data_IF_788408249822
#
_entry.id   IF_788408249822
#
_cell.length_a   1.000
_cell.length_b   1.000
_cell.length_c   1.000
_cell.angle_alpha   90.00
_cell.angle_beta   90.00
_cell.angle_gamma   90.00
#
_symmetry.space_group_name_H-M   'P 1'
#
loop_
_entity.id
_entity.type
_entity.pdbx_description
1 polymer ?
#
# COMPACT_ATOMS: atom_id res chain seq x y z
N UNK A 1 5.21 -19.47 7.34
CA UNK A 1 6.55 -19.88 6.99
C UNK A 1 7.36 -20.84 7.80
N UNK A 2 8.49 -21.65 6.84
CA UNK A 2 8.96 -22.94 7.08
C UNK A 2 10.13 -22.02 8.02
N UNK A 3 10.02 -20.66 8.01
CA UNK A 3 11.32 -19.85 8.69
C UNK A 3 11.50 -20.01 10.39
N UNK A 4 12.48 -20.35 10.40
CA UNK A 4 12.48 -20.53 12.31
C UNK A 4 11.56 -21.61 13.04
N UNK A 5 10.90 -22.92 11.81
CA UNK A 5 10.17 -24.02 12.02
C UNK A 5 8.67 -23.30 12.67
N UNK A 6 8.44 -22.23 11.78
CA UNK A 6 7.52 -22.39 11.99
C UNK A 6 6.66 -21.11 13.19
N UNK A 7 8.19 -20.71 13.74
CA UNK A 7 8.60 -19.93 15.41
C UNK A 7 9.02 -18.45 15.07
N UNK A 8 9.43 -18.40 14.13
CA UNK A 8 9.61 -17.02 13.45
C UNK A 8 8.92 -15.85 13.38
N UNK A 9 8.55 -14.39 13.51
CA UNK A 9 7.88 -13.78 13.93
C UNK A 9 8.93 -12.31 12.99
N UNK A 10 8.82 -11.97 11.58
CA UNK A 10 9.39 -11.77 10.62
C UNK A 10 9.72 -9.87 10.82
N UNK A 11 8.18 -9.81 11.65
CA UNK A 11 7.70 -8.33 11.48
C UNK A 11 8.48 -7.57 13.07
N UNK A 12 8.43 -8.62 14.01
CA UNK A 12 8.66 -8.34 15.54
C UNK A 12 10.13 -8.03 15.11
N UNK A 13 11.21 -9.01 14.68
CA UNK A 13 12.83 -8.65 14.92
C UNK A 13 12.59 -8.21 13.85
N UNK A 14 12.58 -7.45 12.65
CA UNK A 14 12.88 -5.86 12.10
C UNK A 14 12.10 -4.87 13.07
N UNK A 15 11.12 -4.47 13.86
CA UNK A 15 10.59 -4.02 14.71
C UNK A 15 11.88 -3.77 16.31
N UNK A 16 12.22 -4.84 16.40
CA UNK A 16 13.37 -4.82 17.00
C UNK A 16 14.57 -4.41 16.50
N UNK A 17 14.77 -4.56 15.50
CA UNK A 17 16.17 -3.68 14.78
C UNK A 17 16.12 -2.44 14.47
N UNK A 18 14.65 -1.60 14.04
CA UNK A 18 14.78 -0.21 14.04
C UNK A 18 14.60 0.01 15.39
N UNK A 19 14.13 -0.66 16.29
CA UNK A 19 14.23 0.01 17.77
C UNK A 19 15.70 0.28 18.16
N UNK A 20 16.82 -1.15 18.11
CA UNK A 20 18.13 -0.91 18.17
C UNK A 20 19.04 0.10 17.57
N UNK A 21 18.24 -0.09 16.46
CA UNK A 21 19.56 1.39 15.62
C UNK A 21 18.70 3.06 15.55
N UNK A 22 17.98 2.78 15.91
CA UNK A 22 17.31 4.07 16.07
C UNK A 22 16.35 4.66 14.94
N UNK A 23 16.08 3.81 14.25
CA UNK A 23 15.57 3.66 12.64
C UNK A 23 14.18 3.68 13.10
N UNK A 24 12.94 4.74 11.98
CA UNK A 24 12.35 4.48 12.13
C UNK A 24 11.40 3.52 11.62
N UNK A 25 10.16 2.41 11.94
CA UNK A 25 9.42 1.28 11.59
C UNK A 25 8.61 1.47 10.55
N UNK A 26 8.38 0.72 9.34
CA UNK A 26 7.44 1.37 8.34
C UNK A 26 6.72 -0.41 8.28
N UNK A 27 5.40 -0.28 7.53
CA UNK A 27 5.20 -1.98 7.09
C UNK A 27 4.71 -1.28 6.19
N UNK A 28 4.80 -2.49 4.87
CA UNK A 28 4.13 -2.78 3.51
C UNK A 28 2.87 -3.82 3.44
N UNK A 29 1.95 -3.12 3.20
CA UNK A 29 1.03 -4.88 2.84
C UNK A 29 -0.10 -4.37 2.07
N UNK A 30 0.45 -5.31 1.00
CA UNK A 30 0.02 -5.74 -0.58
C UNK A 30 -1.68 -6.07 -0.57
N UNK A 31 -2.33 -5.07 -1.51
CA UNK A 31 -3.89 -6.08 -0.92
C UNK A 31 -4.07 -7.12 -2.58
N UNK A 32 -2.94 -6.84 -2.86
CA UNK A 32 -3.03 -7.89 -4.34
C UNK A 32 -2.75 -9.68 -3.79
N UNK A 33 -3.52 -10.34 -3.53
CA UNK A 33 -2.75 -11.98 -3.41
C UNK A 33 -3.25 -12.85 -4.24
N UNK A 34 -2.69 -13.21 -5.40
CA UNK A 34 -2.60 -14.43 -5.93
C UNK A 34 -2.76 -15.76 -6.13
N UNK A 35 -2.29 -15.99 -4.62
CA UNK A 35 -2.37 -16.90 -4.06
C UNK A 35 -3.63 -17.51 -3.02
N UNK A 36 -4.20 -16.50 -2.56
CA UNK A 36 -4.83 -16.60 -1.36
C UNK A 36 -6.15 -17.10 -2.42
N UNK A 37 -7.40 -18.14 -2.02
CA UNK A 37 -7.97 -19.21 -2.28
C UNK A 37 -9.18 -17.98 -2.77
N UNK A 38 -9.42 -17.52 -1.66
CA UNK A 38 -10.66 -16.43 -1.60
C UNK A 38 -10.32 -14.70 -2.16
N UNK A 39 -9.63 -14.69 -3.11
CA UNK A 39 -9.14 -13.24 -3.18
C UNK A 39 -10.40 -13.00 -4.48
N UNK A 40 -10.67 -11.95 -4.22
CA UNK A 40 -12.05 -11.37 -5.19
C UNK A 40 -13.33 -11.25 -4.92
N UNK A 41 -13.28 -11.95 -3.45
CA UNK A 41 -14.40 -12.12 -2.50
C UNK A 41 -14.49 -11.44 -1.26
N UNK A 42 -15.88 -11.02 -0.74
CA UNK A 42 -16.06 -10.11 0.52
C UNK A 42 -15.18 -10.97 1.60
N UNK A 43 -14.43 -12.10 1.98
CA UNK A 43 -14.25 -12.94 2.85
C UNK A 43 -12.49 -12.73 2.84
N UNK A 44 -12.25 -12.03 1.30
CA UNK A 44 -10.88 -12.07 0.89
C UNK A 44 -10.35 -10.29 1.62
N UNK A 45 -11.82 -9.41 1.93
CA UNK A 45 -11.52 -8.45 2.57
C UNK A 45 -11.38 -8.18 3.89
N UNK A 46 -12.07 -9.35 4.60
CA UNK A 46 -12.08 -9.62 5.78
C UNK A 46 -10.32 -10.01 6.33
N UNK A 47 -10.15 -10.91 5.61
CA UNK A 47 -8.98 -11.60 5.68
C UNK A 47 -7.68 -10.37 5.59
N UNK A 48 -8.15 -9.84 4.83
CA UNK A 48 -6.75 -8.59 4.19
C UNK A 48 -7.16 -7.08 5.38
N UNK A 49 -8.54 -6.72 6.35
CA UNK A 49 -8.25 -6.09 6.73
C UNK A 49 -7.71 -7.02 8.65
N UNK A 50 -7.95 -8.05 8.65
CA UNK A 50 -7.42 -9.02 9.79
C UNK A 50 -6.15 -8.69 9.66
N UNK A 51 -5.53 -8.81 9.10
CA UNK A 51 -4.15 -8.86 9.06
C UNK A 51 -3.47 -7.19 9.05
N UNK A 52 -4.49 -6.27 8.58
CA UNK A 52 -3.64 -4.71 8.92
C UNK A 52 -3.99 -4.40 9.83
N UNK A 53 -5.15 -4.77 10.76
CA UNK A 53 -5.22 -4.74 11.96
C UNK A 53 -4.18 -5.46 13.04
N UNK A 54 -3.75 -6.33 12.52
CA UNK A 54 -2.51 -7.35 13.38
C UNK A 54 -1.50 -6.57 13.42
N UNK A 55 -1.02 -5.91 12.13
CA UNK A 55 -0.14 -5.27 11.80
C UNK A 55 -0.28 -3.96 12.49
N UNK A 56 -0.98 -3.48 12.81
CA UNK A 56 -1.16 -2.01 13.16
C UNK A 56 -0.97 -2.19 15.36
N UNK A 57 -1.15 -2.99 15.60
CA UNK A 57 -1.58 -3.38 16.96
C UNK A 57 -0.39 -4.00 17.81
N UNK A 58 0.39 -5.00 16.78
CA UNK A 58 0.93 -5.94 17.73
C UNK A 58 2.62 -5.70 17.65
N UNK A 59 3.03 -4.26 16.87
CA UNK A 59 4.16 -3.98 16.80
C UNK A 59 5.22 -2.97 17.13
N UNK A 60 3.44 -2.32 17.99
CA UNK A 60 4.22 -0.97 18.84
C UNK A 60 3.78 0.12 17.48
N UNK A 61 4.90 1.63 17.77
CA UNK A 61 4.51 2.73 16.45
C UNK A 61 4.54 1.88 15.34
N UNK A 62 3.72 2.66 14.29
CA UNK A 62 4.21 2.38 12.98
C UNK A 62 4.36 3.87 12.52
N UNK A 63 5.67 4.20 11.65
CA UNK A 63 5.81 5.50 10.94
C UNK A 63 5.29 5.39 9.37
N UNK A 64 4.91 4.65 9.05
CA UNK A 64 4.59 4.86 7.50
C UNK A 64 3.67 3.33 7.28
N UNK A 65 2.82 3.32 6.75
CA UNK A 65 2.15 2.37 6.06
C UNK A 65 1.91 2.57 4.51
N UNK A 66 2.31 1.51 3.75
CA UNK A 66 2.55 1.24 2.69
C UNK A 66 1.38 0.45 1.69
N UNK A 67 0.75 0.87 0.92
CA UNK A 67 -0.28 0.13 0.32
C UNK A 67 0.52 0.19 -1.02
N UNK A 68 0.67 -0.80 -1.58
CA UNK A 68 0.70 -1.38 -2.93
C UNK A 68 0.00 -1.09 -3.82
N UNK A 69 -0.53 -0.10 -5.04
CA UNK A 69 -1.06 0.03 -5.94
C UNK A 69 -1.75 -0.82 -6.50
N UNK A 70 -0.85 -2.03 -6.91
CA UNK A 70 -0.96 -3.32 -7.66
C UNK A 70 -1.67 -3.91 -7.26
N UNK A 71 -2.67 -4.27 -8.16
CA UNK A 71 -3.93 -5.17 -8.00
C UNK A 71 -4.13 -5.52 -9.49
N UNK A 72 -4.36 -7.51 -9.47
CA UNK A 72 -4.80 -7.79 -11.06
C UNK A 72 -5.75 -7.68 -11.82
N UNK A 73 -6.34 -6.84 -10.93
CA UNK A 73 -8.04 -6.27 -11.81
C UNK A 73 -8.46 -7.77 -12.26
N UNK A 74 -8.95 -7.94 -13.07
CA UNK A 74 -9.81 -9.17 -13.93
C UNK A 74 -8.59 -10.23 -14.31
N UNK A 75 -8.87 -11.39 -14.09
CA UNK A 75 -8.60 -12.43 -14.74
C UNK A 75 -8.37 -13.79 -13.77
N UNK A 76 -7.61 -14.87 -14.20
CA UNK A 76 -7.53 -16.06 -13.65
C UNK A 76 -6.74 -16.15 -12.75
N UNK A 77 -7.16 -16.50 -11.02
CA UNK A 77 -6.25 -16.06 -10.21
C UNK A 77 -5.75 -17.60 -9.53
N UNK A 78 -4.75 -18.18 -9.43
CA UNK A 78 -4.46 -19.58 -9.11
C UNK A 78 -4.78 -20.20 -7.98
N UNK A 79 -4.08 -19.55 -6.94
CA UNK A 79 -4.84 -19.61 -5.54
C UNK A 79 -6.43 -19.96 -5.50
N UNK A 80 -7.53 -19.37 -6.52
CA UNK A 80 -8.78 -19.21 -6.14
C UNK A 80 -9.05 -20.37 -7.21
N UNK A 81 -8.11 -20.86 -8.14
CA UNK A 81 -8.57 -21.72 -9.34
C UNK A 81 -9.41 -21.02 -10.03
N UNK A 82 -10.19 -19.81 -10.02
CA UNK A 82 -11.43 -19.30 -10.58
C UNK A 82 -10.96 -17.88 -11.49
N UNK A 83 -11.34 -17.20 -12.81
CA UNK A 83 -11.33 -16.13 -13.00
C UNK A 83 -12.26 -15.01 -11.99
N UNK A 84 -11.92 -14.13 -11.56
CA UNK A 84 -12.05 -12.85 -10.47
C UNK A 84 -12.59 -11.67 -11.87
N UNK A 85 -13.42 -10.97 -11.40
CA UNK A 85 -13.66 -9.66 -11.28
C UNK A 85 -13.87 -8.65 -10.54
N UNK A 86 -12.65 -7.70 -10.40
CA UNK A 86 -12.14 -6.76 -9.29
C UNK A 86 -12.61 -5.49 -9.75
N UNK A 87 -13.42 -4.86 -9.13
CA UNK A 87 -13.37 -3.30 -9.30
C UNK A 87 -12.53 -2.71 -8.16
N UNK A 88 -11.62 -2.33 -9.11
CA UNK A 88 -10.06 -1.40 -8.45
C UNK A 88 -10.52 -0.58 -7.25
N UNK A 89 -11.68 0.56 -7.78
CA UNK A 89 -11.82 1.22 -6.68
C UNK A 89 -12.54 1.28 -5.64
N UNK A 90 -13.26 0.27 -5.45
CA UNK A 90 -13.99 -0.32 -4.33
C UNK A 90 -13.85 -1.58 -3.80
N UNK A 91 -13.46 -2.67 -4.31
CA UNK A 91 -13.31 -3.77 -3.70
C UNK A 91 -12.64 -3.52 -2.31
N UNK A 92 -11.49 -3.11 -2.29
CA UNK A 92 -10.80 -2.80 -1.22
C UNK A 92 -10.85 -2.15 0.13
N UNK A 93 -12.50 -1.51 -0.42
CA UNK A 93 -12.47 -0.39 0.83
C UNK A 93 -11.68 0.09 1.63
N UNK A 94 -10.54 0.85 0.78
CA UNK A 94 -9.83 1.86 1.33
C UNK A 94 -9.71 3.12 2.55
N UNK A 95 -11.56 3.59 1.90
CA UNK A 95 -11.66 4.54 3.55
C UNK A 95 -11.67 3.73 4.53
N UNK A 96 -12.33 2.43 4.53
CA UNK A 96 -12.03 1.76 5.66
C UNK A 96 -10.67 1.31 6.29
N UNK A 97 -9.62 1.27 5.47
CA UNK A 97 -8.30 1.67 5.81
C UNK A 97 -7.89 2.23 6.56
N UNK A 98 -8.44 3.72 5.96
CA UNK A 98 -7.20 4.77 6.48
C UNK A 98 -8.16 5.17 7.64
N UNK A 99 -9.83 5.30 7.85
CA UNK A 99 -10.29 5.22 9.09
C UNK A 99 -9.51 4.26 10.45
N UNK A 100 -9.26 3.11 9.99
CA UNK A 100 -8.75 1.97 11.06
C UNK A 100 -7.11 2.14 11.49
N UNK A 101 -6.57 2.93 10.42
CA UNK A 101 -4.82 3.59 10.78
C UNK A 101 -5.57 4.96 11.40
N UNK A 102 -6.04 5.98 11.30
CA UNK A 102 -6.35 7.23 11.67
C UNK A 102 -6.67 6.85 13.58
N UNK A 103 -7.55 5.57 13.53
CA UNK A 103 -8.14 5.50 15.11
C UNK A 103 -6.65 4.45 16.04
N UNK A 104 -5.94 3.89 15.31
CA UNK A 104 -4.80 2.88 15.97
C UNK A 104 -3.58 3.14 16.08
N UNK A 105 -3.18 4.21 14.74
CA UNK A 105 -1.79 4.88 14.47
C UNK A 105 -1.46 6.44 13.65
N UNK A 106 -2.44 7.30 14.70
CA UNK A 106 -2.74 8.36 14.04
C UNK A 106 -1.52 9.52 14.05
N UNK A 107 -0.49 8.96 14.06
CA UNK A 107 0.96 9.29 13.72
C UNK A 107 1.30 8.86 12.65
N UNK A 108 0.98 8.08 11.79
CA UNK A 108 1.60 7.01 10.48
C UNK A 108 0.96 8.05 9.69
N UNK A 109 2.16 7.79 8.68
CA UNK A 109 2.04 8.18 7.17
C UNK A 109 1.34 7.38 6.24
N UNK A 110 0.57 7.69 5.72
CA UNK A 110 -0.16 6.76 4.75
C UNK A 110 0.56 6.75 3.38
N UNK A 111 1.10 5.71 2.16
CA UNK A 111 1.44 6.00 0.99
C UNK A 111 0.62 5.11 0.47
N UNK A 112 0.34 5.62 -0.70
CA UNK A 112 -0.89 4.63 -1.73
C UNK A 112 -0.52 5.77 -3.30
N UNK A 113 -1.09 5.49 -4.29
CA UNK A 113 -1.21 6.14 -5.22
C UNK A 113 -2.11 7.12 -5.26
N UNK A 114 -3.04 7.66 -4.11
CA UNK A 114 -3.92 8.85 -3.74
C UNK A 114 -3.64 9.73 -2.82
N UNK A 115 -2.33 8.56 -1.85
CA UNK A 115 -2.25 8.87 -0.68
C UNK A 115 -3.18 8.44 0.87
N UNK A 116 -3.42 9.18 1.68
CA UNK A 116 -3.96 10.81 2.12
C UNK A 116 -2.62 10.90 2.52
N UNK A 117 -1.42 10.45 2.96
CA UNK A 117 -0.54 11.06 3.84
C UNK A 117 0.72 11.43 2.39
N UNK A 118 0.84 10.67 1.50
CA UNK A 118 1.66 10.85 0.80
C UNK A 118 1.48 10.07 -0.84
N UNK A 119 1.95 10.18 -2.21
CA UNK A 119 1.50 9.86 -3.12
C UNK A 119 2.42 8.83 -3.69
N UNK A 120 2.07 7.73 -4.46
CA UNK A 120 2.92 7.52 -5.41
C UNK A 120 3.24 8.37 -7.36
N UNK A 121 4.71 8.91 -7.03
CA UNK A 121 4.85 10.12 -7.95
C UNK A 121 4.47 8.97 -9.54
N UNK A 122 4.03 8.00 -9.50
CA UNK A 122 3.28 7.40 -11.01
C UNK A 122 4.29 6.58 -11.79
N UNK A 123 6.03 6.76 -11.43
CA UNK A 123 6.43 6.08 -11.74
C UNK A 123 7.49 5.16 -10.96
N UNK A 124 8.22 4.39 -11.34
CA UNK A 124 9.57 3.67 -10.70
C UNK A 124 11.14 4.15 -11.02
N UNK A 125 11.08 4.86 -11.80
CA UNK A 125 11.89 5.64 -12.50
C UNK A 125 13.12 6.65 -10.92
N UNK A 126 12.26 6.88 -10.42
CA UNK A 126 12.87 8.15 -9.49
C UNK A 126 12.77 9.67 -9.78
N UNK A 127 11.76 9.47 -10.84
CA UNK A 127 11.96 11.10 -10.89
C UNK A 127 10.51 12.00 -11.43
N UNK A 128 10.22 12.89 -10.30
CA UNK A 128 8.75 13.61 -10.75
C UNK A 128 9.25 14.39 -11.67
N UNK A 129 8.33 15.22 -12.53
CA UNK A 129 8.40 15.86 -13.88
C UNK A 129 8.93 17.59 -13.43
N UNK A 130 9.38 18.05 -14.85
CA UNK A 130 9.96 19.68 -14.27
C UNK A 130 8.96 20.47 -13.68
N UNK A 131 7.55 20.10 -13.48
CA UNK A 131 6.64 20.74 -13.45
C UNK A 131 5.77 19.52 -12.45
N UNK A 132 5.69 20.17 -11.45
CA UNK A 132 4.79 18.89 -10.77
C UNK A 132 3.37 19.70 -9.75
N UNK A 133 2.64 19.13 -9.82
CA UNK A 133 1.61 19.53 -8.63
C UNK A 133 1.05 19.32 -7.99
N UNK A 134 1.85 19.77 -6.44
CA UNK A 134 1.01 18.17 -5.19
C UNK A 134 -0.35 18.51 -5.11
N UNK A 135 -0.93 18.81 -5.54
CA UNK A 135 -2.89 18.92 -5.59
C UNK A 135 -2.94 17.87 -6.55
N UNK A 136 -4.23 17.08 -6.29
CA UNK A 136 -4.74 15.89 -6.54
C UNK A 136 -6.51 16.71 -6.40
N UNK A 137 -7.21 15.96 -7.77
CA UNK A 137 -8.69 15.16 -7.59
C UNK A 137 -8.83 14.14 -6.71
N UNK A 138 -8.72 14.64 -5.41
CA UNK A 138 -8.76 13.38 -4.44
C UNK A 138 -9.65 12.18 -4.44
N UNK A 139 -10.96 13.08 -4.76
CA UNK A 139 -12.01 11.58 -5.00
C UNK A 139 -11.94 11.12 -6.30
N UNK A 140 -10.84 11.38 -7.27
CA UNK A 140 -10.71 10.78 -8.26
C UNK A 140 -9.54 9.55 -8.48
N UNK A 141 -8.58 9.84 -7.32
CA UNK A 141 -7.39 8.95 -7.55
C UNK A 141 -8.13 8.13 -6.73
N UNK A 142 -7.07 6.93 -6.20
CA UNK A 142 -7.44 5.67 -5.53
C UNK A 142 -6.18 4.94 -5.93
N UNK A 143 -5.75 4.04 -5.14
CA UNK A 143 -5.00 2.67 -4.95
C UNK A 143 -5.19 1.94 -6.05
N UNK A 144 -3.93 1.72 -7.12
CA UNK A 144 -4.45 1.08 -8.76
C UNK A 144 -5.08 1.99 -9.91
N UNK A 145 -4.92 3.68 -9.19
CA UNK A 145 -5.45 4.24 -10.43
C UNK A 145 -4.96 4.13 -11.91
N UNK A 146 -5.23 3.84 -12.43
CA UNK A 146 -4.69 3.40 -14.31
C UNK A 146 -3.86 4.54 -14.78
N UNK A 147 -4.27 5.89 -14.60
CA UNK A 147 -4.01 7.18 -14.87
C UNK A 147 -2.35 7.68 -14.49
N UNK A 148 -1.18 6.75 -14.50
CA UNK A 148 -0.14 7.07 -14.21
C UNK A 148 0.63 8.61 -14.49
N UNK A 149 0.40 9.03 -15.73
CA UNK A 149 0.90 10.55 -15.78
C UNK A 149 0.09 11.65 -14.95
N UNK A 150 -1.05 10.93 -14.65
CA UNK A 150 -2.21 12.50 -13.41
C UNK A 150 -1.15 12.10 -11.87
N UNK A 151 -0.87 10.99 -11.65
CA UNK A 151 -0.38 10.70 -10.80
C UNK A 151 1.27 11.86 -10.42
N UNK A 152 2.10 11.76 -12.21
CA UNK A 152 3.14 12.07 -11.99
C UNK A 152 3.55 13.24 -12.16
N UNK A 153 2.32 13.85 -12.46
CA UNK A 153 2.38 15.52 -12.69
C UNK A 153 1.35 16.31 -11.94
N UNK A 154 0.88 15.55 -11.47
CA UNK A 154 -0.68 15.77 -10.22
C UNK A 154 -1.78 16.70 -11.28
N UNK A 155 -2.19 17.49 -10.50
CA UNK A 155 -3.35 18.16 -11.10
C UNK A 155 -3.55 19.70 -10.84
N UNK A 156 -3.89 20.65 -11.90
CA UNK A 156 -3.44 22.44 -11.87
C UNK A 156 -4.86 22.23 -11.14
N UNK A 157 -6.12 21.70 -11.27
CA UNK A 157 -6.94 21.59 -10.75
C UNK A 157 -7.77 21.16 -9.63
N UNK A 158 -6.50 20.42 -8.71
CA UNK A 158 -7.04 19.71 -7.77
C UNK A 158 -7.32 20.54 -6.53
N UNK A 159 -7.73 19.56 -5.77
CA UNK A 159 -8.53 19.99 -4.17
C UNK A 159 -8.09 19.81 -3.16
N UNK A 160 -6.99 18.64 -3.57
CA UNK A 160 -6.28 18.66 -2.09
C UNK A 160 -4.42 18.00 -2.08
N UNK A 161 -3.98 18.84 -1.38
CA UNK A 161 -2.96 19.14 -1.28
C UNK A 161 -2.47 17.48 -0.97
N UNK A 162 -1.76 16.77 -1.51
CA UNK A 162 -0.86 15.32 -1.61
C UNK A 162 0.39 15.29 -1.45
N UNK A 163 1.32 15.46 -0.67
CA UNK A 163 3.16 14.73 -1.03
C UNK A 163 3.11 13.98 -2.33
N UNK A 164 4.12 13.59 -2.67
CA UNK A 164 4.59 12.78 -3.49
C UNK A 164 6.14 12.45 -3.23
N UNK A 165 5.83 10.73 -3.05
CA UNK A 165 7.26 10.18 -2.83
C UNK A 165 7.48 9.32 -4.05
N UNK A 166 9.27 9.25 -4.48
CA UNK A 166 9.51 8.57 -5.50
C UNK A 166 10.03 7.20 -4.86
N UNK A 167 9.35 5.96 -5.01
CA UNK A 167 10.14 4.52 -4.82
C UNK A 167 10.89 4.27 -5.97
N UNK A 168 12.24 4.01 -5.81
CA UNK A 168 12.86 3.61 -6.58
C UNK A 168 13.54 2.55 -6.68
N UNK A 169 13.92 1.93 -7.69
CA UNK A 169 15.44 0.47 -7.07
C UNK A 169 16.35 1.11 -7.34
N UNK A 170 17.47 0.83 -6.14
CA UNK A 170 19.12 1.38 -6.27
C UNK A 170 19.85 0.39 -7.21
N UNK A 171 19.21 -0.65 -7.80
CA UNK A 171 19.92 -1.95 -8.75
C UNK A 171 18.90 -2.18 -9.57
N UNK A 172 18.99 -2.97 -11.07
CA UNK A 172 18.54 -3.29 -11.82
C UNK A 172 17.20 -4.47 -11.18
N UNK A 173 15.79 -3.70 -11.11
CA UNK A 173 14.62 -4.73 -10.65
C UNK A 173 14.59 -4.81 -9.02
N UNK A 174 13.76 -5.54 -8.51
CA UNK A 174 13.54 -5.03 -7.18
C UNK A 174 13.81 -6.21 -6.05
N UNK A 175 13.93 -7.62 -7.40
CA UNK A 175 14.43 -8.56 -6.30
C UNK A 175 15.42 -8.97 -6.59
N UNK A 176 16.30 -10.27 -5.69
CA UNK A 176 17.80 -10.60 -5.99
C UNK A 176 17.14 -11.80 -6.98
#
# INVERSE_FOLDING_TARGET
SPWKQGKGDVVKELRQGCDKYGMKFGIYLSPWDRHQANYGTPEYVDYFYKQLHELLTNYGDVFEIWFDGANGGDGWYGGAKDARTIDRKTYYDYPRAYKMIDELQPQAVIFSDGGPGCRWVGNENGFAGATNWSFLRAGEVYPGYPKYRELQYGHADGNQWVAAECDVSIRPGWFY
#
